data_IF_085494601592
#
_entry.id   IF_085494601592
#
_cell.length_a   1.000
_cell.length_b   1.000
_cell.length_c   1.000
_cell.angle_alpha   90.00
_cell.angle_beta   90.00
_cell.angle_gamma   90.00
#
_symmetry.space_group_name_H-M   'P 1'
#
loop_
_entity.id
_entity.type
_entity.pdbx_description
1 polymer ?
#
# COMPACT_ATOMS: atom_id res chain seq x y z
N UNK A 1 -6.71 -3.47 8.91
CA UNK A 1 -6.03 -1.83 8.89
C UNK A 1 -7.42 -1.29 9.61
N UNK A 2 -7.13 -0.19 10.66
CA UNK A 2 -8.28 0.72 11.31
C UNK A 2 -8.72 1.60 10.31
N UNK A 3 -10.30 1.79 10.84
CA UNK A 3 -11.12 2.56 10.42
C UNK A 3 -10.32 4.03 10.14
N UNK A 4 -10.67 4.43 9.05
CA UNK A 4 -10.24 6.16 8.64
C UNK A 4 -8.26 5.76 8.31
N UNK A 5 -7.78 5.26 8.82
CA UNK A 5 -6.21 5.10 7.64
C UNK A 5 -6.47 5.21 6.44
N UNK A 6 -4.92 6.30 6.52
CA UNK A 6 -4.95 6.42 5.11
C UNK A 6 -3.61 6.33 4.22
N UNK A 7 -3.28 5.41 3.27
CA UNK A 7 -1.98 4.88 3.03
C UNK A 7 -1.79 5.96 1.57
N UNK A 8 -0.67 7.18 1.84
CA UNK A 8 -0.31 8.02 1.31
C UNK A 8 0.34 7.59 -0.35
N UNK A 9 0.68 6.52 -0.15
CA UNK A 9 1.71 5.67 -1.30
C UNK A 9 0.05 5.85 -2.37
N UNK A 10 -0.78 4.78 -1.98
CA UNK A 10 -1.92 4.58 -2.69
C UNK A 10 -2.64 5.90 -3.04
N UNK A 11 -2.89 6.47 -2.26
CA UNK A 11 -3.31 7.95 -2.43
C UNK A 11 -2.98 8.85 -3.63
N UNK A 12 -1.74 8.62 -4.06
CA UNK A 12 -0.76 9.70 -4.57
C UNK A 12 -0.95 8.75 -5.97
N UNK A 13 -1.04 7.44 -5.78
CA UNK A 13 -1.30 6.58 -6.88
C UNK A 13 -0.14 6.33 -7.91
N UNK A 14 1.40 6.50 -6.55
CA UNK A 14 2.83 5.85 -7.11
C UNK A 14 2.80 4.77 -7.67
N UNK A 15 1.89 3.59 -7.49
CA UNK A 15 2.00 2.77 -8.43
C UNK A 15 1.88 2.58 -9.89
N UNK A 16 1.46 3.83 -10.30
CA UNK A 16 1.65 4.04 -11.81
C UNK A 16 2.61 4.43 -12.12
N UNK A 17 3.88 4.80 -11.51
CA UNK A 17 5.00 5.01 -11.89
C UNK A 17 4.84 6.35 -12.69
N UNK A 18 4.52 7.67 -12.18
CA UNK A 18 4.86 8.93 -12.48
C UNK A 18 5.81 9.10 -12.85
N UNK A 19 6.33 9.95 -13.61
CA UNK A 19 7.39 10.81 -13.92
C UNK A 19 8.31 11.29 -12.73
N UNK A 20 9.62 10.50 -12.49
CA UNK A 20 10.48 10.78 -11.59
C UNK A 20 10.45 9.71 -10.23
N UNK A 21 9.29 8.73 -11.02
CA UNK A 21 8.35 7.41 -9.67
C UNK A 21 9.16 6.56 -10.40
N UNK A 22 9.84 5.32 -10.12
CA UNK A 22 10.13 4.07 -10.27
C UNK A 22 10.08 2.93 -9.49
N UNK A 23 9.75 1.53 -9.79
CA UNK A 23 9.62 0.52 -8.43
C UNK A 23 10.96 -0.10 -7.87
N UNK A 24 11.19 0.02 -6.74
CA UNK A 24 12.46 -0.74 -6.20
C UNK A 24 11.90 -1.82 -5.66
N UNK A 25 13.49 -2.64 -5.21
CA UNK A 25 13.31 -3.65 -4.05
C UNK A 25 12.90 -2.83 -2.33
N UNK A 26 11.79 -3.28 -1.84
CA UNK A 26 11.80 -2.72 -0.09
C UNK A 26 12.75 -3.40 0.77
N UNK A 27 12.16 -3.28 1.85
CA UNK A 27 12.96 -3.41 3.17
C UNK A 27 13.66 -5.29 2.82
N UNK A 28 12.99 -5.79 2.55
CA UNK A 28 13.09 -7.41 2.32
C UNK A 28 13.27 -7.59 1.40
N UNK A 29 14.69 -8.32 0.73
CA UNK A 29 14.85 -8.55 -0.09
C UNK A 29 13.99 -10.32 -0.40
N UNK A 30 13.73 -10.57 0.21
CA UNK A 30 12.57 -12.25 0.23
C UNK A 30 11.61 -12.01 1.66
N UNK A 31 10.57 -12.02 1.51
CA UNK A 31 9.90 -12.06 2.65
C UNK A 31 9.01 -13.16 2.92
N UNK A 32 9.03 -13.79 4.16
CA UNK A 32 7.79 -14.49 4.27
C UNK A 32 6.21 -14.34 4.04
N UNK A 33 5.72 -15.34 3.02
CA UNK A 33 4.50 -15.42 2.67
C UNK A 33 3.34 -15.77 3.70
N UNK A 34 4.19 -17.05 4.48
CA UNK A 34 3.31 -17.51 5.53
C UNK A 34 4.25 -18.56 6.31
N UNK A 35 3.77 -18.56 6.83
CA UNK A 35 3.97 -19.82 8.61
C UNK A 35 3.80 -20.61 8.28
N UNK A 36 4.76 -22.21 8.03
CA UNK A 36 4.09 -23.53 7.71
C UNK A 36 3.64 -24.21 9.08
N UNK A 37 3.06 -25.04 9.11
CA UNK A 37 2.59 -25.67 10.45
C UNK A 37 3.68 -26.06 11.29
N UNK A 38 4.49 -26.25 10.95
CA UNK A 38 6.31 -26.51 11.61
C UNK A 38 6.70 -25.36 12.41
N UNK A 39 5.90 -23.77 12.20
CA UNK A 39 6.33 -22.73 12.71
C UNK A 39 7.34 -22.30 11.89
N UNK A 40 7.97 -22.44 10.31
CA UNK A 40 9.13 -21.90 9.84
C UNK A 40 8.50 -21.08 8.66
N UNK A 41 9.24 -19.99 8.59
CA UNK A 41 8.58 -18.91 7.18
C UNK A 41 9.11 -19.74 6.01
N UNK A 42 7.88 -19.80 5.32
CA UNK A 42 7.75 -19.91 3.42
C UNK A 42 8.22 -18.81 2.84
N UNK A 43 9.43 -18.26 2.54
CA UNK A 43 9.97 -17.30 2.10
C UNK A 43 9.18 -17.13 0.39
N UNK A 44 8.94 -16.18 0.16
CA UNK A 44 8.46 -15.64 -1.14
C UNK A 44 8.98 -14.26 -2.24
N UNK A 45 8.41 -13.48 -2.25
CA UNK A 45 9.15 -12.75 -3.45
C UNK A 45 9.26 -11.40 -2.19
N UNK A 46 10.47 -10.41 -2.69
CA UNK A 46 10.72 -9.38 -2.13
C UNK A 46 9.69 -8.30 -1.94
N UNK A 47 9.75 -7.75 -0.93
CA UNK A 47 9.07 -6.55 -1.22
C UNK A 47 9.01 -5.36 -2.16
N UNK A 48 8.23 -4.79 -2.01
CA UNK A 48 7.97 -3.51 -3.28
C UNK A 48 8.01 -2.38 -2.61
N UNK A 49 9.10 -1.75 -3.16
CA UNK A 49 9.12 0.07 -2.56
C UNK A 49 8.81 0.64 -4.29
N UNK A 50 9.11 2.43 -3.90
CA UNK A 50 9.33 3.01 -4.71
C UNK A 50 9.98 4.06 -4.67
N UNK A 51 11.43 4.17 -5.47
CA UNK A 51 12.27 4.93 -5.88
C UNK A 51 11.74 6.20 -6.28
N UNK A 52 12.23 7.41 -5.42
CA UNK A 52 11.51 8.36 -5.54
C UNK A 52 12.55 9.66 -6.10
N UNK A 53 12.52 10.68 -7.14
CA UNK A 53 13.53 11.44 -7.35
C UNK A 53 13.35 13.12 -7.68
N UNK A 54 13.70 13.96 -7.39
CA UNK A 54 13.25 15.52 -7.77
C UNK A 54 12.30 16.03 -8.68
N UNK A 55 11.93 15.01 -9.80
CA UNK A 55 11.34 15.24 -10.86
C UNK A 55 9.66 15.00 -10.50
N UNK A 56 9.51 14.19 -9.64
CA UNK A 56 8.58 13.75 -9.05
C UNK A 56 7.43 14.79 -8.68
N UNK A 57 6.65 14.88 -8.72
CA UNK A 57 5.32 15.13 -8.55
C UNK A 57 4.34 14.50 -8.18
N UNK A 58 4.34 14.32 -6.46
CA UNK A 58 3.19 13.68 -6.07
C UNK A 58 2.05 14.30 -5.10
N UNK A 59 1.14 14.57 -5.81
CA UNK A 59 0.22 15.08 -5.06
C UNK A 59 -1.35 14.41 -4.70
N UNK A 60 -2.47 14.68 -3.77
CA UNK A 60 -3.66 14.53 -3.77
C UNK A 60 -4.47 15.75 -2.94
N UNK A 61 -5.53 15.92 -3.04
CA UNK A 61 -6.60 16.07 -2.27
C UNK A 61 -6.87 15.86 -0.72
N UNK A 62 -6.46 16.87 0.29
CA UNK A 62 -6.90 16.23 1.35
C UNK A 62 -8.35 15.74 1.53
N UNK A 63 -8.89 16.80 1.19
CA UNK A 63 -10.96 16.08 1.37
C UNK A 63 -11.17 14.70 0.51
N UNK A 64 -10.14 14.15 -0.11
CA UNK A 64 -10.65 12.56 -1.03
C UNK A 64 -9.91 11.55 0.44
N UNK A 65 -8.89 12.36 0.98
CA UNK A 65 -7.91 11.59 1.85
C UNK A 65 -8.68 11.50 3.68
N UNK A 66 -9.07 12.68 3.71
CA UNK A 66 -9.64 12.82 5.29
C UNK A 66 -11.70 12.99 4.99
N UNK A 67 -12.25 12.11 4.81
CA UNK A 67 -13.53 12.82 4.70
C UNK A 67 -14.70 13.11 5.91
N UNK A 68 -13.84 12.84 7.34
CA UNK A 68 -13.82 14.00 8.71
C UNK A 68 -13.34 14.21 8.93
N UNK A 69 -13.69 15.02 10.04
CA UNK A 69 -12.57 15.80 10.70
C UNK A 69 -11.18 14.81 10.66
N UNK A 70 -9.90 15.85 10.51
CA UNK A 70 -8.93 14.93 11.20
C UNK A 70 -7.95 15.08 12.70
N UNK A 71 -7.86 13.57 12.73
CA UNK A 71 -7.83 12.91 13.73
C UNK A 71 -6.48 14.15 14.73
N UNK A 72 -7.52 14.37 15.78
CA UNK A 72 -6.01 15.26 17.10
C UNK A 72 -5.42 14.11 17.56
N UNK A 73 -5.78 13.27 17.57
CA UNK A 73 -4.42 12.16 18.03
C UNK A 73 -4.49 10.93 17.25
N UNK A 74 -3.19 10.77 16.07
CA UNK A 74 -2.36 10.00 15.57
C UNK A 74 -1.18 9.57 15.12
N UNK A 75 -1.10 8.05 14.49
CA UNK A 75 -0.12 8.26 14.25
C UNK A 75 0.61 8.12 12.89
N UNK A 76 1.79 8.20 12.24
CA UNK A 76 2.51 8.43 11.16
C UNK A 76 3.20 7.31 11.32
N UNK A 77 3.29 6.10 10.13
CA UNK A 77 3.92 5.30 9.99
C UNK A 77 4.25 5.59 8.38
N UNK A 78 6.29 5.21 8.78
CA UNK A 78 7.04 4.95 7.18
C UNK A 78 8.18 4.26 7.70
N UNK A 79 8.30 3.80 6.29
CA UNK A 79 9.39 2.46 6.26
C UNK A 79 10.31 2.88 4.93
N UNK A 80 11.27 3.69 4.82
CA UNK A 80 12.19 4.56 4.08
C UNK A 80 13.39 4.11 3.72
N UNK A 81 14.02 4.99 2.66
CA UNK A 81 15.46 4.77 2.99
C UNK A 81 15.88 5.89 1.54
N UNK A 82 16.10 6.93 2.53
CA UNK A 82 16.71 8.77 1.92
C UNK A 82 17.80 8.07 1.21
N UNK A 83 18.49 8.76 0.36
CA UNK A 83 19.41 8.51 -0.23
C UNK A 83 20.67 9.76 0.59
N UNK A 84 21.53 9.12 0.77
CA UNK A 84 22.88 9.59 1.06
C UNK A 84 22.45 11.17 1.27
N UNK A 85 22.61 11.98 2.57
CA UNK A 85 22.62 13.24 2.48
C UNK A 85 21.32 13.83 2.06
N UNK A 86 20.27 13.36 1.91
CA UNK A 86 19.13 13.72 1.61
C UNK A 86 18.41 14.05 2.94
N UNK A 87 18.06 15.90 2.97
CA UNK A 87 17.24 16.39 3.76
C UNK A 87 16.03 17.01 3.30
N UNK A 88 15.12 16.72 3.64
CA UNK A 88 13.73 17.27 2.78
C UNK A 88 12.46 17.01 3.49
N UNK A 89 11.47 17.46 3.78
CA UNK A 89 10.22 16.99 3.64
C UNK A 89 9.31 15.59 3.44
N UNK A 90 9.19 14.17 3.46
CA UNK A 90 8.96 13.53 3.49
C UNK A 90 7.05 13.98 2.73
N UNK A 91 6.58 14.71 3.87
CA UNK A 91 5.23 14.94 2.96
C UNK A 91 4.48 16.37 4.37
N UNK A 92 3.69 17.10 3.26
CA UNK A 92 3.23 18.32 3.85
C UNK A 92 1.66 18.52 3.41
N UNK A 93 1.20 19.16 4.29
CA UNK A 93 -0.74 18.93 3.99
C UNK A 93 -0.69 20.49 3.81
N UNK A 94 -1.21 21.10 2.88
CA UNK A 94 -1.66 22.74 3.09
C UNK A 94 -2.98 22.76 3.11
N UNK A 95 -3.85 23.72 3.48
CA UNK A 95 -4.97 24.69 3.61
C UNK A 95 -5.38 24.76 1.92
N UNK A 96 -6.58 25.26 1.68
CA UNK A 96 -7.04 25.81 0.08
C UNK A 96 -5.82 27.24 0.37
N UNK A 97 -5.88 27.71 0.92
CA UNK A 97 -5.18 29.41 0.65
C UNK A 97 -3.54 28.92 0.47
N UNK A 98 -2.60 27.95 0.88
CA UNK A 98 -1.74 27.15 0.76
C UNK A 98 -0.87 27.46 1.81
N UNK A 99 -1.66 27.57 3.18
CA UNK A 99 -0.84 27.89 4.33
C UNK A 99 -0.26 25.74 5.00
N UNK A 100 0.88 25.68 5.52
CA UNK A 100 0.97 24.49 5.91
C UNK A 100 0.39 24.33 7.16
N UNK A 101 -0.22 22.72 7.34
CA UNK A 101 -0.87 22.58 8.55
C UNK A 101 -0.40 21.60 9.11
N UNK A 102 0.26 20.65 8.45
CA UNK A 102 1.45 19.09 8.63
C UNK A 102 2.58 19.15 8.05
N UNK A 103 3.68 18.48 8.51
CA UNK A 103 4.54 18.52 7.60
C UNK A 103 5.24 17.17 8.53
N UNK A 104 6.05 16.68 7.73
CA UNK A 104 7.13 15.28 8.46
C UNK A 104 8.58 15.43 7.26
N UNK A 105 9.54 16.24 8.34
CA UNK A 105 10.72 16.15 7.83
C UNK A 105 11.62 15.08 8.36
N UNK A 106 12.59 14.79 7.02
CA UNK A 106 13.27 13.71 7.34
C UNK A 106 15.02 14.23 6.96
N UNK A 107 16.11 13.68 7.48
CA UNK A 107 17.44 14.06 7.21
C UNK A 107 18.17 13.69 7.91
N UNK A 108 18.79 14.78 9.10
CA UNK A 108 20.24 14.29 9.92
C UNK A 108 18.93 14.46 11.01
N UNK A 109 17.81 15.26 11.05
CA UNK A 109 16.97 14.96 12.43
C UNK A 109 15.52 14.47 11.49
N UNK A 110 14.67 13.72 12.48
CA UNK A 110 13.16 13.54 11.94
C UNK A 110 12.30 14.87 12.79
N UNK A 111 11.94 15.70 11.53
CA UNK A 111 11.43 17.10 12.08
C UNK A 111 9.50 16.58 11.78
N UNK A 112 9.24 16.60 13.70
CA UNK A 112 7.54 16.98 12.95
C UNK A 112 6.65 18.72 13.22
N UNK A 113 5.81 19.16 12.41
CA UNK A 113 5.39 20.32 12.31
C UNK A 113 3.92 20.37 12.43
N UNK A 114 3.44 20.73 12.86
CA UNK A 114 2.07 20.87 12.44
C UNK A 114 1.21 22.17 13.98
N UNK A 115 0.20 22.56 12.92
CA UNK A 115 -0.71 23.83 13.30
C UNK A 115 -0.75 23.91 14.89
N UNK A 116 -0.29 24.98 15.01
CA UNK A 116 -0.17 25.80 16.68
C UNK A 116 -1.58 25.45 17.08
N UNK A 117 -2.17 26.59 16.31
CA UNK A 117 -3.58 27.36 16.96
C UNK A 117 -4.21 27.99 15.84
N UNK A 118 -6.20 28.04 16.11
CA UNK A 118 -6.40 28.40 14.58
C UNK A 118 -6.60 30.16 14.37
N UNK A 119 -6.05 30.62 15.28
CA UNK A 119 -5.91 31.98 14.88
C UNK A 119 -4.77 32.72 14.61
N UNK A 120 -3.71 32.12 14.48
CA UNK A 120 -2.48 32.38 13.62
C UNK A 120 -2.04 31.00 12.85
N UNK A 121 -1.60 31.34 11.81
CA UNK A 121 -0.90 30.22 10.64
C UNK A 121 0.72 30.14 11.19
N UNK A 122 1.12 29.69 12.68
CA UNK A 122 2.13 29.08 13.41
C UNK A 122 2.11 27.63 13.90
N UNK A 123 3.21 27.00 13.25
CA UNK A 123 3.28 25.74 13.31
C UNK A 123 4.20 24.44 14.83
N UNK A 124 3.49 24.50 15.32
CA UNK A 124 4.24 24.07 16.42
C UNK A 124 5.09 22.81 15.90
N UNK A 125 6.57 22.57 16.28
CA UNK A 125 7.44 21.86 15.68
C UNK A 125 7.99 21.38 16.79
N UNK A 126 8.63 19.57 16.40
CA UNK A 126 9.65 19.10 17.69
C UNK A 126 10.68 18.61 16.78
N UNK A 127 11.75 18.31 17.04
CA UNK A 127 13.02 17.74 16.33
C UNK A 127 13.55 16.62 17.01
N UNK A 128 13.63 15.44 16.39
CA UNK A 128 14.54 14.39 17.11
C UNK A 128 15.48 14.30 16.71
N UNK A 129 17.03 13.63 17.40
CA UNK A 129 18.31 13.77 16.65
C UNK A 129 17.90 12.38 15.92
N UNK A 130 17.42 11.98 14.99
CA UNK A 130 17.87 10.74 14.89
C UNK A 130 18.13 10.62 12.99
N UNK A 131 19.17 10.84 12.43
CA UNK A 131 19.88 10.40 11.48
C UNK A 131 18.98 9.47 10.51
N UNK A 132 18.33 10.01 9.51
CA UNK A 132 17.82 8.50 8.67
C UNK A 132 18.63 8.71 7.00
N UNK A 133 19.27 10.03 6.73
CA UNK A 133 19.89 10.04 5.53
C UNK A 133 21.09 9.61 5.33
N UNK A 134 21.27 8.05 5.75
CA UNK A 134 22.48 7.84 5.67
C UNK A 134 22.25 6.45 4.70
N UNK A 135 21.57 6.24 3.50
CA UNK A 135 21.65 5.23 2.81
C UNK A 135 20.54 4.09 2.70
N UNK A 136 20.39 3.80 4.36
CA UNK A 136 19.84 2.69 4.60
C UNK A 136 18.40 2.65 4.60
N UNK A 137 17.52 1.42 4.79
CA UNK A 137 16.03 1.54 5.19
C UNK A 137 16.01 1.77 6.62
N UNK A 138 15.22 2.43 6.77
CA UNK A 138 14.65 3.04 8.15
C UNK A 138 12.86 2.55 8.62
N UNK A 139 12.44 2.23 9.59
CA UNK A 139 11.41 2.10 10.23
C UNK A 139 11.41 3.29 11.01
N UNK A 140 10.33 4.13 10.62
CA UNK A 140 10.13 5.14 11.43
C UNK A 140 8.09 5.16 11.99
N UNK A 141 8.15 5.41 13.28
CA UNK A 141 6.56 5.87 14.05
C UNK A 141 6.78 6.90 14.60
N UNK A 142 5.98 8.01 14.12
CA UNK A 142 5.14 9.21 15.40
C UNK A 142 3.86 8.55 15.95
N UNK A 143 4.03 8.80 17.45
CA UNK A 143 2.70 8.74 18.13
C UNK A 143 2.19 10.00 18.41
N UNK A 144 1.43 10.34 17.78
CA UNK A 144 0.81 11.80 18.52
C UNK A 144 -0.06 11.82 19.13
N UNK A 145 -0.05 12.01 20.51
CA UNK A 145 -1.13 11.76 21.38
C UNK A 145 -1.13 13.51 22.66
N UNK A 146 -2.51 14.12 22.31
CA UNK A 146 -2.16 15.50 22.98
C UNK A 146 -1.20 15.94 22.45
N UNK A 147 0.04 16.47 24.08
CA UNK A 147 0.62 17.73 23.39
C UNK A 147 1.65 16.79 23.52
N UNK A 148 1.74 15.91 23.03
CA UNK A 148 3.30 14.82 22.98
C UNK A 148 3.38 13.93 21.38
N UNK A 149 4.82 14.12 21.37
CA UNK A 149 4.91 13.30 20.28
C UNK A 149 6.26 12.40 20.70
N UNK A 150 6.25 11.08 20.37
CA UNK A 150 6.86 9.84 20.33
C UNK A 150 7.29 9.50 19.34
N UNK A 151 8.93 9.73 18.97
CA UNK A 151 9.11 8.97 17.66
C UNK A 151 9.11 7.51 18.05
N UNK A 152 9.25 6.31 17.16
CA UNK A 152 9.92 5.03 17.84
C UNK A 152 10.77 4.86 16.28
N UNK A 153 11.70 3.97 16.46
CA UNK A 153 12.68 4.02 15.72
C UNK A 153 13.12 2.75 15.25
N UNK A 154 13.10 2.35 14.24
CA UNK A 154 13.96 0.50 14.24
C UNK A 154 13.22 -0.53 15.51
N UNK A 155 11.93 -0.10 15.69
CA UNK A 155 10.92 -1.21 16.43
C UNK A 155 11.90 -1.36 17.59
N UNK A 156 12.50 0.25 18.72
CA UNK A 156 13.18 0.27 20.06
C UNK A 156 13.66 0.99 20.46
N UNK A 157 14.17 1.79 19.79
CA UNK A 157 14.22 3.60 20.59
C UNK A 157 13.20 3.80 20.71
N UNK A 158 13.07 4.59 21.55
CA UNK A 158 12.04 5.77 21.44
C UNK A 158 12.52 7.07 21.88
N UNK A 159 11.56 8.19 21.26
CA UNK A 159 12.06 9.30 22.13
C UNK A 159 11.04 9.65 21.77
N UNK A 160 10.58 11.19 23.36
CA UNK A 160 9.13 11.85 23.62
C UNK A 160 9.81 13.66 23.77
N UNK A 161 9.04 14.31 23.01
CA UNK A 161 9.15 15.20 23.12
C UNK A 161 7.53 15.86 23.02
N UNK A 162 7.90 17.15 24.20
CA UNK A 162 6.33 18.11 24.21
C UNK A 162 5.93 18.97 22.96
N UNK A 163 5.13 19.18 22.41
CA UNK A 163 4.61 19.56 21.33
C UNK A 163 3.69 20.32 21.70
N UNK A 164 3.51 22.18 21.29
CA UNK A 164 3.27 23.39 21.51
C UNK A 164 1.99 23.48 20.80
N UNK A 165 0.82 22.68 20.99
CA UNK A 165 -0.46 22.43 20.29
C UNK A 165 -1.58 23.15 21.25
N UNK A 166 -2.38 23.87 20.74
CA UNK A 166 -3.60 24.51 21.25
C UNK A 166 -4.60 23.63 21.36
N UNK A 167 -5.96 23.28 22.51
CA UNK A 167 -6.45 22.13 22.37
C UNK A 167 -7.59 22.25 20.84
N UNK A 168 -7.94 23.67 21.01
CA UNK A 168 -8.75 24.03 19.64
C UNK A 168 -7.91 23.78 18.69
N UNK A 169 -6.57 23.33 18.32
CA UNK A 169 -6.28 23.50 17.06
C UNK A 169 -6.71 22.53 16.24
N UNK A 170 -7.05 22.33 14.88
CA UNK A 170 -7.10 21.22 13.97
C UNK A 170 -6.50 21.40 12.73
N UNK A 171 -6.39 20.49 11.93
CA UNK A 171 -5.42 20.01 10.49
C UNK A 171 -6.54 20.47 9.83
N UNK A 172 -6.59 21.39 8.66
CA UNK A 172 -7.08 22.04 8.02
C UNK A 172 -7.51 21.28 6.75
N UNK A 173 -8.00 20.61 6.08
CA UNK A 173 -8.06 19.60 5.11
C UNK A 173 -8.45 19.87 3.97
N UNK A 174 -8.61 21.24 3.77
CA UNK A 174 -9.60 21.66 2.24
C UNK A 174 -8.50 22.07 1.28
N UNK A 175 -7.10 21.80 1.49
CA UNK A 175 -6.15 21.93 -0.06
C UNK A 175 -5.65 20.31 0.06
N UNK A 176 -4.44 20.50 0.04
CA UNK A 176 -3.52 19.27 -0.68
C UNK A 176 -2.65 18.89 0.31
N UNK A 177 -2.14 17.62 -0.54
CA UNK A 177 -1.50 17.26 0.62
C UNK A 177 0.23 16.57 -0.73
N UNK A 178 1.56 17.15 -0.11
CA UNK A 178 2.52 17.13 -1.53
C UNK A 178 3.25 15.63 -0.74
N UNK A 179 3.56 14.91 -1.38
CA UNK A 179 4.82 14.22 -0.98
C UNK A 179 6.02 14.12 -1.70
N UNK A 180 7.05 14.24 -0.87
CA UNK A 180 8.60 14.71 -1.50
C UNK A 180 9.04 15.59 -1.56
N UNK A 181 7.81 16.76 -1.87
CA UNK A 181 8.27 18.34 -2.08
C UNK A 181 7.41 19.21 -1.03
N UNK A 182 7.91 20.78 -1.44
CA UNK A 182 7.20 21.56 -0.54
C UNK A 182 6.87 22.71 -1.90
N UNK A 183 5.84 23.49 -1.48
CA UNK A 183 5.49 24.66 -2.45
C UNK A 183 6.54 26.07 -2.36
N UNK A 184 7.76 26.17 -1.22
CA UNK A 184 8.26 27.01 -1.59
C UNK A 184 9.80 27.21 -1.46
N UNK A 185 10.40 26.07 -1.08
CA UNK A 185 11.63 25.82 -0.39
C UNK A 185 13.00 25.10 -1.24
N UNK A 186 11.93 24.68 -2.96
CA UNK A 186 12.76 23.22 -3.70
C UNK A 186 13.96 22.69 -3.28
N UNK A 187 13.02 22.12 -1.87
CA UNK A 187 13.88 21.16 -1.11
C UNK A 187 12.68 19.67 -1.96
N UNK A 188 13.91 18.64 -2.35
CA UNK A 188 13.25 17.28 -2.59
C UNK A 188 13.72 16.24 -2.01
N UNK A 189 12.27 14.91 -1.87
CA UNK A 189 12.81 14.11 -1.58
C UNK A 189 13.29 13.00 -2.61
N UNK A 190 14.68 12.54 -2.24
CA UNK A 190 15.08 11.38 -3.24
C UNK A 190 15.59 10.10 -2.13
N UNK A 191 15.16 8.95 -2.55
CA UNK A 191 15.05 7.71 -1.58
C UNK A 191 14.15 6.84 -2.05
N UNK A 192 13.82 5.59 -1.71
CA UNK A 192 13.00 4.90 -1.73
C UNK A 192 11.79 4.65 -0.72
N UNK A 193 10.70 4.46 -0.88
CA UNK A 193 9.50 4.60 0.17
C UNK A 193 8.85 3.22 -0.27
N UNK A 194 8.43 2.50 0.71
CA UNK A 194 7.40 1.61 1.11
C UNK A 194 6.16 1.45 1.71
N UNK A 195 6.34 2.04 2.65
CA UNK A 195 5.21 2.30 3.25
C UNK A 195 5.10 3.90 3.77
N UNK A 196 4.50 4.86 3.55
CA UNK A 196 3.51 5.86 3.93
C UNK A 196 2.19 6.24 4.96
N UNK A 197 1.91 5.92 5.82
CA UNK A 197 0.25 5.80 6.56
C UNK A 197 -0.11 6.70 7.63
N UNK A 198 -1.07 7.48 7.61
CA UNK A 198 -1.59 8.11 8.46
C UNK A 198 -2.44 7.75 9.42
N UNK A 199 -2.55 7.16 10.75
CA UNK A 199 -3.73 6.35 11.51
C UNK A 199 -4.32 6.58 12.49
N UNK A 200 -5.83 6.93 12.74
CA UNK A 200 -6.32 7.87 13.16
C UNK A 200 -6.76 6.96 14.94
N UNK A 201 -5.26 5.99 15.52
CA UNK A 201 -4.96 6.18 16.41
C UNK A 201 -3.12 6.34 16.89
N UNK A 202 -2.99 6.92 17.73
CA UNK A 202 -1.38 7.43 18.34
C UNK A 202 -0.96 5.87 18.71
N UNK A 203 -1.87 4.63 19.31
CA UNK A 203 -1.20 3.66 19.56
C UNK A 203 -0.56 2.65 18.66
N UNK A 204 -1.25 3.01 16.85
CA UNK A 204 -0.40 2.10 16.09
C UNK A 204 1.12 2.74 15.79
N UNK A 205 1.52 3.85 16.03
CA UNK A 205 3.05 3.71 16.25
C UNK A 205 3.85 2.80 16.86
N UNK A 206 2.97 2.13 17.85
CA UNK A 206 3.80 1.41 19.06
C UNK A 206 3.63 -0.31 18.33
N UNK A 207 2.67 -0.27 17.10
CA UNK A 207 2.68 -1.69 16.70
C UNK A 207 3.18 -1.56 15.43
N UNK A 208 3.95 -1.01 15.14
CA UNK A 208 4.38 -0.41 13.86
C UNK A 208 5.30 -1.95 13.31
N UNK A 209 6.24 -2.30 14.15
CA UNK A 209 6.86 -3.35 13.68
C UNK A 209 6.57 -5.26 14.39
N UNK A 210 4.87 -4.70 14.22
CA UNK A 210 4.16 -6.34 14.42
C UNK A 210 2.47 -6.15 13.51
N UNK A 211 2.08 -5.03 13.56
CA UNK A 211 1.29 -4.90 12.57
C UNK A 211 0.97 -4.43 11.31
N UNK A 212 1.72 -3.67 11.08
CA UNK A 212 2.77 -2.31 9.93
C UNK A 212 3.36 -3.50 9.07
N UNK A 213 4.65 -3.35 9.53
CA UNK A 213 6.09 -3.41 8.98
C UNK A 213 6.66 -4.52 9.67
N UNK A 214 6.65 -5.50 9.86
CA UNK A 214 7.04 -6.86 10.88
C UNK A 214 8.33 -6.90 10.21
N UNK A 215 9.21 -7.87 10.70
CA UNK A 215 10.54 -8.39 10.18
C UNK A 215 10.35 -9.29 9.39
N UNK A 216 11.16 -9.77 7.75
CA UNK A 216 11.47 -10.29 7.03
C UNK A 216 10.62 -11.65 6.83
N UNK A 217 10.69 -12.70 8.53
CA UNK A 217 10.53 -13.56 8.96
C UNK A 217 8.76 -13.77 8.67
N UNK A 218 8.42 -12.75 8.83
CA UNK A 218 6.98 -12.59 8.60
C UNK A 218 5.77 -11.75 8.13
N UNK A 219 4.81 -12.53 7.02
CA UNK A 219 4.07 -11.92 6.66
C UNK A 219 3.64 -10.73 6.67
N UNK A 220 3.15 -9.51 5.82
CA UNK A 220 2.52 -8.48 5.75
C UNK A 220 1.33 -8.69 6.14
N UNK A 221 0.56 -8.00 7.24
CA UNK A 221 -0.99 -8.47 7.74
C UNK A 221 -1.81 -8.38 6.62
N UNK A 222 -1.33 -7.31 5.42
CA UNK A 222 -2.17 -6.88 4.60
C UNK A 222 -1.23 -7.58 3.07
N UNK A 223 -0.85 -8.32 2.89
CA UNK A 223 -0.59 -9.43 1.97
C UNK A 223 -2.03 -10.45 2.09
N UNK A 224 -2.58 -10.11 1.05
CA UNK A 224 -3.67 -10.93 0.93
C UNK A 224 -2.38 -12.19 -0.14
N UNK A 225 -2.50 -13.49 1.46
CA UNK A 225 -1.86 -14.82 0.28
C UNK A 225 -2.50 -14.65 -1.24
N UNK A 226 -1.42 -14.84 -2.09
CA UNK A 226 -1.84 -15.20 -3.62
C UNK A 226 -2.84 -16.29 -3.51
N UNK A 227 -4.27 -16.49 -3.48
CA UNK A 227 -5.00 -17.50 -3.84
C UNK A 227 -4.03 -18.01 -4.89
N UNK A 228 -3.56 -19.67 -3.98
CA UNK A 228 -3.21 -20.45 -5.18
C UNK A 228 -2.63 -20.09 -6.78
N UNK A 229 -1.74 -19.73 -6.92
CA UNK A 229 -0.87 -19.39 -7.59
C UNK A 229 -0.43 -20.88 -8.35
N UNK A 230 -1.21 -21.79 -9.19
CA UNK A 230 -0.84 -22.78 -9.69
C UNK A 230 0.22 -22.67 -10.30
N UNK A 231 1.69 -22.40 -10.08
CA UNK A 231 2.99 -22.45 -10.97
C UNK A 231 2.70 -22.90 -12.21
N UNK A 232 2.32 -22.49 -13.38
CA UNK A 232 2.33 -23.56 -14.70
C UNK A 232 3.39 -24.37 -14.48
N UNK A 233 2.96 -25.41 -14.14
CA UNK A 233 4.09 -26.81 -14.43
C UNK A 233 4.79 -26.77 -16.02
N UNK A 234 6.07 -26.14 -16.02
CA UNK A 234 7.02 -26.74 -17.07
C UNK A 234 7.30 -27.82 -17.32
N UNK A 235 6.37 -28.39 -18.81
CA UNK A 235 6.28 -29.82 -18.54
C UNK A 235 8.04 -30.28 -18.72
N UNK A 236 8.13 -31.00 -17.36
CA UNK A 236 10.04 -31.78 -17.69
C UNK A 236 9.66 -32.60 -17.95
N UNK A 237 10.98 -32.62 -18.80
CA UNK A 237 11.69 -34.11 -20.28
C UNK A 237 11.54 -35.26 -18.56
N UNK A 238 10.96 -36.32 -19.68
CA UNK A 238 10.72 -37.58 -18.72
C UNK A 238 12.16 -38.44 -18.99
N UNK A 239 12.92 -38.70 -17.64
CA UNK A 239 13.91 -39.11 -17.42
C UNK A 239 13.69 -40.47 -17.13
N UNK A 240 14.32 -41.63 -17.69
CA UNK A 240 13.14 -42.86 -17.52
C UNK A 240 14.12 -43.99 -16.36
N UNK A 241 13.69 -44.08 -15.44
CA UNK A 241 14.29 -45.33 -14.71
C UNK A 241 13.21 -46.31 -13.49
N UNK A 242 12.72 -46.29 -13.70
CA UNK A 242 12.19 -48.11 -12.94
C UNK A 242 10.76 -48.70 -13.90
N UNK A 243 11.09 -50.19 -13.86
CA UNK A 243 10.28 -51.38 -14.30
C UNK A 243 9.25 -51.18 -13.52
N UNK A 244 7.96 -51.17 -14.36
CA UNK A 244 6.34 -52.38 -13.73
C UNK A 244 6.09 -52.82 -15.21
N UNK A 245 6.06 -54.44 -14.33
CA UNK A 245 5.82 -54.90 -15.92
C UNK A 245 4.29 -54.79 -16.44
N UNK A 246 4.34 -55.66 -17.43
CA UNK A 246 2.89 -56.24 -18.27
C UNK A 246 1.86 -55.47 -18.54
N UNK A 247 1.90 -55.27 -19.71
CA UNK A 247 0.72 -56.09 -20.37
C UNK A 247 1.01 -55.50 -22.14
N UNK A 248 0.71 -56.66 -22.69
CA UNK A 248 1.01 -57.14 -24.57
C UNK A 248 0.19 -56.05 -25.24
N UNK A 249 0.62 -55.21 -26.37
CA UNK A 249 -0.66 -55.88 -27.59
C UNK A 249 -0.39 -54.55 -28.67
N UNK A 250 0.83 -55.29 -29.77
CA UNK A 250 0.72 -54.79 -31.09
C UNK A 250 1.66 -53.35 -31.93
N UNK A 251 2.94 -54.54 -32.28
CA UNK A 251 3.38 -53.89 -33.24
C UNK A 251 2.85 -52.85 -33.98
N UNK A 252 2.77 -51.94 -34.90
CA UNK A 252 3.19 -51.64 -36.37
C UNK A 252 4.30 -50.29 -36.42
N UNK A 253 5.03 -51.00 -37.44
CA UNK A 253 6.15 -49.90 -37.79
C UNK A 253 5.82 -48.47 -39.32
N UNK A 254 6.17 -47.22 -38.47
CA UNK A 254 6.55 -46.64 -39.31
C UNK A 254 7.39 -45.50 -39.35
N UNK A 255 8.48 -45.72 -39.99
CA UNK A 255 9.22 -44.65 -40.60
C UNK A 255 9.56 -43.50 -40.67
N UNK A 256 9.97 -42.97 -39.92
CA UNK A 256 10.19 -41.05 -40.02
C UNK A 256 10.91 -41.24 -41.78
N UNK A 257 10.59 -39.75 -42.11
CA UNK A 257 11.16 -39.62 -43.48
C UNK A 257 12.05 -37.88 -42.98
N UNK A 258 13.38 -37.53 -43.31
CA UNK A 258 14.73 -36.92 -43.13
C UNK A 258 14.17 -35.57 -42.72
N UNK A 259 14.70 -34.67 -42.05
CA UNK A 259 15.12 -33.35 -42.60
C UNK A 259 15.50 -33.00 -43.97
N UNK A 260 15.60 -31.91 -44.76
CA UNK A 260 15.99 -30.37 -44.26
C UNK A 260 15.45 -29.44 -45.18
N UNK A 261 16.22 -28.43 -45.53
CA UNK A 261 15.59 -26.90 -45.33
C UNK A 261 15.35 -26.11 -46.52
N UNK A 262 14.38 -24.88 -45.79
CA UNK A 262 14.31 -23.62 -46.68
C UNK A 262 14.23 -23.52 -47.74
N UNK A 263 13.06 -22.37 -48.37
CA UNK A 263 13.19 -21.25 -48.94
C UNK A 263 12.41 -20.05 -49.26
N UNK A 264 12.31 -19.18 -49.27
CA UNK A 264 11.33 -17.78 -48.85
C UNK A 264 10.75 -17.79 -50.19
N UNK A 265 9.13 -17.10 -50.25
CA UNK A 265 8.57 -16.07 -51.03
C UNK A 265 7.81 -15.22 -50.78
N UNK A 266 8.07 -14.59 -50.57
CA UNK A 266 6.38 -12.94 -50.67
C UNK A 266 5.53 -13.16 -51.17
N UNK A 267 4.44 -12.89 -51.14
CA UNK A 267 3.49 -12.08 -51.99
C UNK A 267 1.93 -11.28 -51.20
N UNK A 268 1.82 -10.32 -52.09
CA UNK A 268 1.20 -9.40 -51.28
C UNK A 268 -0.46 -9.38 -51.98
N UNK A 269 -0.94 -8.72 -51.09
CA UNK A 269 -2.79 -8.26 -51.08
C UNK A 269 -2.76 -8.75 -52.70
N UNK A 270 -4.12 -8.35 -52.64
CA UNK A 270 -5.35 -7.36 -53.08
C UNK A 270 -6.53 -6.65 -52.77
N UNK A 271 -6.41 -5.57 -52.30
CA UNK A 271 -7.95 -4.53 -52.51
C UNK A 271 -8.82 -5.17 -53.50
N UNK A 272 -10.45 -5.46 -53.10
CA UNK A 272 -10.79 -3.96 -53.07
C UNK A 272 -12.53 -4.43 -53.16
N UNK A 273 -13.22 -3.45 -52.30
CA UNK A 273 -14.60 -3.19 -52.49
C UNK A 273 -15.64 -4.36 -51.98
N UNK A 274 -16.73 -4.01 -51.13
CA UNK A 274 -18.28 -4.33 -51.23
C UNK A 274 -18.53 -4.25 -49.59
N UNK A 275 -19.38 -2.82 -49.03
CA UNK A 275 -20.51 -2.61 -48.73
C UNK A 275 -20.57 -3.03 -46.91
N UNK A 276 -20.92 -2.18 -46.58
CA UNK A 276 -21.51 -1.92 -45.10
C UNK A 276 -22.43 -2.62 -44.58
N UNK A 277 -22.67 -2.63 -43.16
CA UNK A 277 -23.42 -3.56 -41.97
C UNK A 277 -22.96 -4.81 -41.33
N UNK A 278 -22.27 -5.10 -39.89
CA UNK A 278 -23.30 -5.72 -39.15
C UNK A 278 -22.36 -5.60 -37.81
N UNK A 279 -23.35 -5.16 -36.49
CA UNK A 279 -22.64 -4.75 -35.38
C UNK A 279 -22.57 -5.79 -34.83
N UNK A 280 -21.34 -6.69 -34.00
CA UNK A 280 -21.10 -7.91 -33.09
C UNK A 280 -20.98 -6.83 -31.87
N UNK A 281 -21.93 -7.20 -30.77
CA UNK A 281 -22.37 -6.67 -29.78
C UNK A 281 -21.49 -7.72 -28.88
N UNK A 282 -21.02 -7.63 -27.67
CA UNK A 282 -20.41 -8.42 -27.05
C UNK A 282 -21.47 -8.78 -26.13
N UNK A 283 -22.10 -10.07 -25.94
CA UNK A 283 -23.28 -10.53 -25.31
C UNK A 283 -22.78 -10.82 -23.72
N UNK A 284 -23.37 -10.06 -22.67
CA UNK A 284 -22.56 -10.34 -21.91
C UNK A 284 -24.20 -11.06 -20.88
N UNK A 285 -23.70 -12.80 -20.54
CA UNK A 285 -24.61 -13.20 -19.88
C UNK A 285 -24.84 -13.09 -18.64
N UNK A 286 -25.51 -11.85 -18.42
CA UNK A 286 -25.73 -11.69 -16.43
C UNK A 286 -26.89 -13.45 -16.12
N UNK A 287 -25.87 -14.09 -15.13
CA UNK A 287 -26.17 -15.08 -14.56
C UNK A 287 -26.96 -14.46 -13.22
N UNK A 288 -28.30 -14.55 -12.99
CA UNK A 288 -28.50 -14.41 -11.38
C UNK A 288 -28.73 -15.42 -11.17
N UNK A 289 -27.99 -15.09 -9.66
CA UNK A 289 -27.81 -16.17 -8.66
C UNK A 289 -29.15 -16.35 -8.13
N UNK A 290 -29.42 -17.69 -8.29
CA UNK A 290 -30.64 -18.15 -7.40
C UNK A 290 -31.53 -17.26 -6.19
N UNK A 291 -32.67 -17.34 -5.83
CA UNK A 291 -33.08 -16.31 -5.08
C UNK A 291 -33.03 -16.76 -3.87
N UNK A 292 -32.38 -16.22 -2.74
CA UNK A 292 -31.71 -16.67 -1.18
C UNK A 292 -33.35 -17.15 -1.05
N UNK A 293 -33.21 -18.05 0.30
CA UNK A 293 -33.96 -18.56 1.26
C UNK A 293 -34.69 -17.39 1.83
N UNK A 294 -36.06 -17.92 2.28
CA UNK A 294 -37.21 -16.80 2.77
C UNK A 294 -36.41 -16.15 4.55
N UNK A 295 -36.24 -15.66 4.92
CA UNK A 295 -35.80 -15.78 6.10
C UNK A 295 -36.79 -15.96 6.75
N UNK A 296 -36.58 -16.49 8.46
CA UNK A 296 -37.11 -16.78 9.78
C UNK A 296 -38.43 -15.17 10.31
N UNK A 297 -39.44 -16.32 10.58
CA UNK A 297 -40.19 -15.64 10.41
C UNK A 297 -40.17 -15.22 12.33
N UNK A 298 -40.80 -13.64 12.00
CA UNK A 298 -39.95 -12.73 13.48
C UNK A 298 -40.81 -13.30 14.71
N UNK A 299 -40.73 -12.86 15.98
CA UNK A 299 -41.27 -13.13 16.58
C UNK A 299 -42.75 -12.87 17.26
N UNK A 300 -44.15 -13.61 17.55
CA UNK A 300 -45.46 -13.01 17.24
C UNK A 300 -44.99 -11.87 18.53
N UNK A 301 -45.87 -10.76 18.40
CA UNK A 301 -45.98 -9.67 19.26
C UNK A 301 -47.16 -9.99 19.97
N UNK A 302 -46.88 -10.07 21.25
CA UNK A 302 -48.11 -9.78 22.52
C UNK A 302 -48.35 -8.75 22.69
N UNK A 303 -49.71 -8.20 22.47
CA UNK A 303 -50.14 -6.89 23.54
C UNK A 303 -51.12 -7.15 24.15
N UNK A 304 -50.88 -6.58 25.64
CA UNK A 304 -52.03 -5.74 26.47
C UNK A 304 -52.15 -7.15 27.35
N UNK A 305 -51.56 -7.08 28.56
CA UNK A 305 -52.63 -6.81 29.83
C UNK A 305 -52.36 -5.18 30.57
N UNK A 306 -53.24 -4.70 30.80
CA UNK A 306 -53.11 -3.27 31.14
C UNK A 306 -53.45 -3.59 33.15
N UNK A 307 -52.66 -2.60 33.93
CA UNK A 307 -52.99 -2.00 35.01
C UNK A 307 -52.46 -0.89 35.48
N UNK A 308 -53.16 0.07 35.46
CA UNK A 308 -53.95 0.67 36.83
C UNK A 308 -52.61 1.01 37.85
N UNK A 309 -53.20 2.87 37.47
CA UNK A 309 -52.58 3.42 38.73
C UNK A 309 -53.20 3.95 39.57
N UNK A 310 -52.51 3.11 40.70
CA UNK A 310 -53.56 4.04 42.50
C UNK A 310 -52.83 5.09 42.41
N UNK A 311 -53.12 6.21 43.35
CA UNK A 311 -53.13 7.25 44.32
C UNK A 311 -51.95 7.33 45.21
#
# INVERSE_FOLDING_TARGET
MEEGSVDILHAVSIGQEPLGVSQSIGICDNRAIRIDDEGNPVYGVPDVAFSITQTAVLTVTTSQLFTGTFPYDFSVLATLRPNQGTESFLFTIYNNIGEEQLALGIGDNVTFMCRESMEEPTLAQVSFPVPVNDGKWHRLALSIKGNSVTLLSECGRQLTESLSRSEEAYIDTTGILLLGSQLVDGVYYEGDIQQLMIVPSPEAAYEQCIDYMPDCEFPLPYSQAPEDTVFPEFPGTPNPSRPDDDDDDEFTDYSYPDSIPGVFTNYSQPDESGSVDENTGYHYYNVQGLPGPRGYQGPLDHQDTKVIRET
#
